data_IF_927479247121
#
_entry.id   IF_927479247121
#
_cell.length_a   1.000
_cell.length_b   1.000
_cell.length_c   1.000
_cell.angle_alpha   90.00
_cell.angle_beta   90.00
_cell.angle_gamma   90.00
#
_symmetry.space_group_name_H-M   'P 1'
#
loop_
_entity.id
_entity.type
_entity.pdbx_description
1 polymer ?
#
# COMPACT_ATOMS: atom_id res chain seq x y z
N UNK A 1 -11.23 17.74 -20.28
CA UNK A 1 -10.66 18.79 -19.00
C UNK A 1 -10.15 17.74 -18.10
N UNK A 2 -8.63 17.51 -18.05
CA UNK A 2 -8.20 16.40 -17.73
C UNK A 2 -8.18 16.53 -16.32
N UNK A 3 -8.85 15.95 -14.88
CA UNK A 3 -8.20 15.57 -13.66
C UNK A 3 -7.19 15.64 -13.34
N UNK A 4 -5.87 16.91 -13.15
CA UNK A 4 -4.81 16.96 -12.61
C UNK A 4 -4.85 16.78 -11.00
N UNK A 5 -4.48 15.14 -10.76
CA UNK A 5 -4.34 14.88 -9.27
C UNK A 5 -3.88 15.68 -8.68
N UNK A 6 -4.47 16.39 -7.56
CA UNK A 6 -3.33 17.02 -6.87
C UNK A 6 -2.29 16.01 -6.19
N UNK A 7 -0.69 16.57 -6.65
CA UNK A 7 0.06 15.32 -5.98
C UNK A 7 -0.17 14.90 -4.73
N UNK A 8 -0.88 15.25 -3.77
CA UNK A 8 -1.42 14.26 -2.09
C UNK A 8 -1.85 13.50 -2.61
N UNK A 9 -3.20 13.29 -3.87
CA UNK A 9 -3.76 11.75 -4.80
C UNK A 9 -2.95 11.24 -4.92
N UNK A 10 -1.85 11.42 -6.01
CA UNK A 10 -0.81 10.51 -6.69
C UNK A 10 -0.28 9.35 -5.67
N UNK A 11 0.33 10.53 -4.91
CA UNK A 11 1.17 9.40 -3.40
C UNK A 11 0.36 8.41 -2.80
N UNK A 12 -0.65 8.88 -2.14
CA UNK A 12 -1.81 8.20 -1.84
C UNK A 12 -2.29 6.77 -2.47
N UNK A 13 -2.16 7.11 -3.93
CA UNK A 13 -2.74 5.72 -4.87
C UNK A 13 -1.22 4.90 -5.06
N UNK A 14 -0.24 5.64 -5.22
CA UNK A 14 1.08 5.23 -5.15
C UNK A 14 1.14 3.83 -3.95
N UNK A 15 0.65 4.34 -2.19
CA UNK A 15 0.53 3.78 -1.06
C UNK A 15 -0.29 2.83 -1.75
N UNK A 16 -1.43 3.01 -1.80
CA UNK A 16 -2.32 1.86 -1.77
C UNK A 16 -2.06 0.78 -2.97
N UNK A 17 -1.30 1.24 -4.08
CA UNK A 17 -0.60 0.08 -5.43
C UNK A 17 0.19 -0.48 -4.84
N UNK A 18 1.53 -0.02 -3.76
CA UNK A 18 2.69 -0.64 -2.87
C UNK A 18 1.92 -1.75 -2.44
N UNK A 19 1.16 -1.35 -1.63
CA UNK A 19 0.49 -2.36 -0.46
C UNK A 19 -0.55 -3.58 -0.95
N UNK A 20 -1.37 -3.20 -2.08
CA UNK A 20 -1.93 -3.94 -2.52
C UNK A 20 -1.29 -5.10 -3.22
N UNK A 21 0.07 -4.48 -4.41
CA UNK A 21 0.96 -5.54 -5.30
C UNK A 21 1.73 -6.70 -3.94
N UNK A 22 2.17 -5.77 -3.30
CA UNK A 22 2.83 -6.70 -2.37
C UNK A 22 1.67 -8.30 -1.89
N UNK A 23 0.94 -7.66 -1.34
CA UNK A 23 -0.33 -8.76 -0.65
C UNK A 23 -0.34 -9.32 -2.18
N UNK A 24 -0.45 -9.18 -3.42
CA UNK A 24 -1.25 -10.33 -4.64
C UNK A 24 -0.14 -11.14 -4.72
N UNK A 25 1.23 -10.80 -4.44
CA UNK A 25 2.52 -11.20 -5.05
C UNK A 25 2.33 -12.56 -3.95
N UNK A 26 1.61 -12.37 -2.95
CA UNK A 26 1.95 -13.54 -2.02
C UNK A 26 1.03 -14.12 -1.36
N UNK A 27 -0.24 -13.65 -2.09
CA UNK A 27 -1.64 -14.37 -1.78
C UNK A 27 -2.34 -13.82 -0.36
N UNK A 28 -2.09 -12.70 -0.22
CA UNK A 28 -2.44 -11.96 1.47
C UNK A 28 -3.63 -11.70 1.53
N UNK A 29 -4.48 -12.17 1.97
CA UNK A 29 -5.80 -11.55 2.22
C UNK A 29 -5.94 -10.52 3.51
N UNK A 30 -6.28 -9.44 3.57
CA UNK A 30 -7.00 -8.30 4.74
C UNK A 30 -6.75 -9.02 6.09
N UNK A 31 -7.46 -10.42 6.36
CA UNK A 31 -7.76 -11.43 7.41
C UNK A 31 -5.74 -11.57 7.48
N UNK A 32 -5.45 -12.25 6.43
CA UNK A 32 -3.89 -12.95 6.91
C UNK A 32 -3.15 -11.57 7.36
N UNK A 33 -3.30 -10.31 6.67
CA UNK A 33 -2.26 -9.20 6.95
C UNK A 33 -2.63 -8.76 8.46
N UNK A 34 -4.09 -9.02 9.02
CA UNK A 34 -4.11 -8.58 10.47
C UNK A 34 -3.79 -9.87 11.39
N UNK A 35 -3.72 -10.75 10.94
CA UNK A 35 -3.12 -12.52 11.77
C UNK A 35 -1.13 -12.06 11.74
N UNK A 36 -0.97 -11.60 10.97
CA UNK A 36 0.77 -11.44 10.88
C UNK A 36 1.08 -10.18 11.47
N UNK A 37 -0.04 -9.14 11.24
CA UNK A 37 0.63 -8.08 12.36
C UNK A 37 0.64 -8.12 13.83
N UNK A 38 -0.53 -8.75 13.77
CA UNK A 38 -1.08 -9.18 15.41
C UNK A 38 0.19 -9.86 15.97
N UNK A 39 0.88 -10.76 15.28
CA UNK A 39 2.39 -11.55 16.05
C UNK A 39 3.40 -11.24 16.32
N UNK A 40 3.34 -9.79 15.31
CA UNK A 40 4.12 -8.91 16.26
C UNK A 40 3.73 -8.28 16.93
N UNK A 41 2.54 -7.90 17.68
CA UNK A 41 2.06 -7.06 18.75
C UNK A 41 0.81 -6.05 18.09
N UNK A 42 1.26 -5.76 16.76
CA UNK A 42 0.23 -4.87 16.36
C UNK A 42 -1.09 -5.53 15.79
N UNK A 43 -1.74 -4.52 16.53
CA UNK A 43 -3.56 -4.94 16.29
C UNK A 43 -4.31 -4.11 15.50
N UNK A 44 -4.52 -4.29 13.91
CA UNK A 44 -5.62 -4.24 13.28
C UNK A 44 -6.28 -4.86 12.88
N UNK A 45 -7.96 -4.82 12.81
CA UNK A 45 -8.60 -5.78 12.39
C UNK A 45 -8.48 -5.24 10.87
N UNK A 46 -9.02 -6.40 9.93
CA UNK A 46 -9.09 -6.37 8.39
C UNK A 46 -9.47 -5.58 7.88
N UNK A 47 -10.83 -5.02 8.46
CA UNK A 47 -11.74 -3.97 7.64
C UNK A 47 -10.76 -2.61 7.87
N UNK A 48 -10.00 -2.68 9.24
CA UNK A 48 -9.07 -0.86 9.46
C UNK A 48 -8.67 -1.12 8.56
N UNK A 49 -7.68 -2.38 8.56
CA UNK A 49 -6.33 -2.45 7.00
C UNK A 49 -6.89 -2.05 6.05
N UNK A 50 -8.19 -2.80 5.49
CA UNK A 50 -8.70 -2.42 4.19
C UNK A 50 -9.32 -1.17 4.18
N UNK A 51 -9.77 -0.09 5.13
CA UNK A 51 -9.56 1.19 4.66
C UNK A 51 -8.49 1.93 4.74
N UNK A 52 -7.51 1.54 5.53
CA UNK A 52 -6.08 2.90 5.47
C UNK A 52 -5.57 2.74 3.83
N UNK A 53 -5.71 1.07 3.84
CA UNK A 53 -4.52 0.64 2.40
C UNK A 53 -5.50 1.19 0.77
N UNK A 54 -6.81 1.19 0.96
CA UNK A 54 -7.89 1.48 -0.27
C UNK A 54 -7.71 3.26 0.09
N UNK A 55 -7.54 3.89 0.63
CA UNK A 55 -7.22 5.43 0.89
C UNK A 55 -5.84 5.82 0.48
N UNK A 56 -4.77 5.01 0.57
CA UNK A 56 -3.16 5.08 1.26
C UNK A 56 -2.59 6.04 2.27
N UNK A 57 -3.37 5.99 3.17
CA UNK A 57 -3.40 6.83 4.64
C UNK A 57 -3.54 6.04 6.17
N UNK A 58 -2.02 5.66 6.39
CA UNK A 58 -1.58 5.54 7.26
C UNK A 58 -0.54 6.11 7.82
N UNK A 59 -0.05 5.39 9.45
CA UNK A 59 1.06 5.84 9.88
C UNK A 59 2.27 5.31 9.35
N UNK A 60 3.17 5.94 9.19
CA UNK A 60 4.20 5.66 8.78
C UNK A 60 5.22 4.56 9.22
N UNK A 61 4.88 4.06 10.65
CA UNK A 61 5.44 3.22 11.78
C UNK A 61 4.54 1.79 10.77
N UNK A 62 2.77 2.32 10.89
CA UNK A 62 2.40 1.22 9.92
C UNK A 62 2.48 0.78 8.98
N UNK A 63 3.31 1.42 7.96
CA UNK A 63 3.45 0.95 6.62
C UNK A 63 4.92 0.18 6.84
N UNK A 64 5.64 0.71 7.65
CA UNK A 64 6.89 -0.17 7.64
C UNK A 64 6.90 -1.54 8.33
N UNK A 65 5.35 -1.66 9.20
CA UNK A 65 5.34 -3.08 10.03
C UNK A 65 4.49 -3.86 8.61
N UNK A 66 4.06 -3.14 7.80
CA UNK A 66 2.77 -3.76 6.40
C UNK A 66 4.15 -4.99 6.10
N UNK A 67 5.09 -3.82 5.39
CA UNK A 67 6.25 -4.00 4.62
C UNK A 67 7.04 -5.29 5.31
N UNK A 68 7.05 -4.78 6.44
CA UNK A 68 8.17 -6.27 7.30
C UNK A 68 7.54 -8.10 7.23
N UNK A 69 6.04 -7.72 7.83
CA UNK A 69 5.17 -8.75 7.87
C UNK A 69 4.79 -9.86 6.60
N UNK A 70 4.77 -8.67 5.71
CA UNK A 70 4.84 -9.48 4.15
C UNK A 70 5.57 -9.36 3.41
N UNK A 71 7.25 -9.28 4.37
CA UNK A 71 8.43 -9.87 3.44
C UNK A 71 8.40 -8.93 2.18
N UNK A 72 8.07 -8.03 2.25
CA UNK A 72 8.17 -6.57 0.81
C UNK A 72 9.59 -6.94 0.48
N UNK A 73 9.42 -7.11 -1.07
CA UNK A 73 10.57 -6.55 -1.71
C UNK A 73 11.16 -5.08 -1.68
N UNK A 74 12.62 -4.97 -1.91
CA UNK A 74 13.21 -3.94 -1.70
C UNK A 74 11.89 -2.57 -2.35
N UNK A 75 11.84 -1.30 -1.49
CA UNK A 75 11.59 -0.22 -1.81
C UNK A 75 12.29 0.30 -2.34
N UNK A 76 12.99 0.94 -3.78
CA UNK A 76 13.53 2.32 -3.89
C UNK A 76 12.89 3.12 -4.68
N UNK A 77 13.49 4.04 -4.92
CA UNK A 77 13.04 5.85 -5.85
C UNK A 77 12.55 5.22 -7.40
N UNK A 78 12.87 3.86 -8.00
CA UNK A 78 12.96 3.47 -9.27
C UNK A 78 11.00 2.55 -9.37
N UNK A 79 11.16 1.96 -8.32
CA UNK A 79 9.84 1.27 -8.04
C UNK A 79 8.70 2.10 -7.66
N UNK A 80 9.42 3.59 -7.30
CA UNK A 80 8.12 4.72 -6.81
C UNK A 80 7.74 5.20 -8.21
N UNK A 81 9.15 5.63 -8.98
CA UNK A 81 8.59 6.33 -9.96
C UNK A 81 8.07 5.60 -10.93
N UNK A 82 8.26 3.94 -11.15
CA UNK A 82 7.51 2.93 -12.17
C UNK A 82 5.81 3.29 -11.95
N UNK A 83 6.02 2.81 -10.87
CA UNK A 83 4.25 3.27 -10.00
C UNK A 83 3.46 4.37 -10.13
N UNK A 84 4.12 5.48 -10.13
CA UNK A 84 3.55 6.84 -10.40
C UNK A 84 3.13 6.97 -11.86
N UNK A 85 4.32 6.60 -12.40
CA UNK A 85 4.10 6.58 -14.29
C UNK A 85 3.35 5.76 -14.95
N UNK A 86 3.00 4.56 -14.35
CA UNK A 86 1.85 3.75 -14.73
C UNK A 86 -0.21 4.01 -14.32
N UNK A 87 0.45 4.75 -13.01
CA UNK A 87 -0.58 5.78 -12.36
C UNK A 87 -1.21 7.11 -13.42
N UNK A 88 -0.33 7.51 -13.91
CA UNK A 88 -0.36 8.63 -15.38
C UNK A 88 -0.61 8.14 -16.48
N UNK A 89 -0.25 6.91 -16.73
CA UNK A 89 -0.76 6.26 -18.20
C UNK A 89 -2.19 5.47 -17.96
N UNK A 90 -2.58 4.84 -16.54
CA UNK A 90 -3.95 4.16 -16.35
C UNK A 90 -4.95 5.02 -16.90
N UNK A 91 -4.80 6.80 -17.26
CA UNK A 91 -6.45 7.43 -17.12
C UNK A 91 -6.23 8.24 -18.58
N UNK A 92 -5.35 7.61 -19.33
CA UNK A 92 -5.64 8.02 -20.85
C UNK A 92 -7.01 6.92 -21.60
#
# INVERSE_FOLDING_TARGET
MGCFLSAKNAWREAVARLVKSEMSVRGVKYQGLSARLADIGVQQSADNLRNKVNKGIMGADLLVQILYVLKARPVDANLLEEILTDLDASKE
#
